data_IF_616158566540
#
_entry.id   IF_616158566540
#
_cell.length_a   1.000
_cell.length_b   1.000
_cell.length_c   1.000
_cell.angle_alpha   90.00
_cell.angle_beta   90.00
_cell.angle_gamma   90.00
#
_symmetry.space_group_name_H-M   'P 1'
#
loop_
_entity.id
_entity.type
_entity.pdbx_description
1 polymer ?
#
# COMPACT_ATOMS: atom_id res chain seq x y z
N UNK A 1 31.57 1.79 -20.95
CA UNK A 1 31.52 2.52 -20.42
C UNK A 1 30.55 2.27 -19.02
N UNK A 2 30.59 2.32 -17.98
CA UNK A 2 30.11 1.61 -16.31
C UNK A 2 28.34 1.54 -16.44
N UNK A 3 27.82 0.81 -17.11
CA UNK A 3 26.72 0.22 -16.39
C UNK A 3 26.67 -0.63 -15.29
N UNK A 4 25.76 -0.95 -14.48
CA UNK A 4 25.67 -1.80 -13.23
C UNK A 4 26.05 -0.88 -12.13
N UNK A 5 25.54 -0.15 -11.61
CA UNK A 5 26.07 0.71 -10.12
C UNK A 5 24.89 0.44 -9.16
N UNK A 6 23.23 -0.01 -9.53
CA UNK A 6 22.81 0.03 -8.22
C UNK A 6 22.59 -1.45 -7.95
N UNK A 7 22.45 -3.10 -8.94
CA UNK A 7 22.35 -4.36 -8.47
C UNK A 7 23.48 -4.92 -8.00
N UNK A 8 24.65 -3.59 -7.65
CA UNK A 8 25.90 -4.17 -7.06
C UNK A 8 26.29 -3.90 -6.23
N UNK A 9 25.58 -1.97 -5.66
CA UNK A 9 25.48 -1.81 -4.66
C UNK A 9 24.64 -2.47 -3.34
N UNK A 10 23.39 -3.09 -3.85
CA UNK A 10 22.59 -3.73 -3.05
C UNK A 10 23.16 -5.40 -2.66
N UNK A 11 23.90 -5.96 -3.74
CA UNK A 11 24.26 -7.02 -3.02
C UNK A 11 25.53 -7.22 -2.35
N UNK A 12 26.20 -5.75 -2.26
CA UNK A 12 27.56 -5.37 -1.33
C UNK A 12 26.92 -5.18 0.12
N UNK A 13 26.01 -4.25 0.29
CA UNK A 13 25.12 -3.58 1.06
C UNK A 13 25.07 -4.72 2.16
N UNK A 14 24.17 -5.38 1.56
CA UNK A 14 23.50 -6.52 2.53
C UNK A 14 24.68 -7.61 2.90
N UNK A 15 25.99 -7.33 2.30
CA UNK A 15 27.03 -8.54 2.61
C UNK A 15 27.54 -7.79 4.12
N UNK A 16 27.67 -6.36 4.25
CA UNK A 16 28.76 -5.69 5.42
C UNK A 16 27.63 -5.34 6.40
N UNK A 17 26.16 -5.38 6.47
CA UNK A 17 25.51 -4.83 7.45
C UNK A 17 25.41 -6.21 8.26
N UNK A 18 26.24 -6.34 8.97
CA UNK A 18 26.05 -7.03 10.43
C UNK A 18 26.10 -6.12 11.42
N UNK A 19 25.69 -4.72 11.41
CA UNK A 19 25.32 -3.69 12.00
C UNK A 19 24.00 -3.40 12.36
N UNK A 20 23.62 -3.11 13.62
CA UNK A 20 22.89 -2.82 14.14
C UNK A 20 22.27 -1.51 13.54
N UNK A 21 21.04 -1.83 12.35
CA UNK A 21 20.61 -0.44 11.60
C UNK A 21 19.77 0.33 13.02
N UNK A 22 20.64 1.95 13.32
CA UNK A 22 20.31 2.24 14.71
C UNK A 22 18.60 2.72 13.58
N UNK A 23 17.65 2.46 13.48
CA UNK A 23 16.54 2.86 13.59
C UNK A 23 15.88 3.51 14.20
N UNK A 24 16.54 4.13 15.22
CA UNK A 24 16.19 5.29 16.54
C UNK A 24 16.13 7.01 15.64
N UNK A 25 16.88 7.21 14.62
CA UNK A 25 16.79 8.62 13.75
C UNK A 25 16.43 8.21 12.25
N UNK A 26 15.26 7.57 11.89
CA UNK A 26 14.63 7.58 10.52
C UNK A 26 14.84 9.07 9.84
N UNK A 27 14.91 9.86 10.17
CA UNK A 27 14.79 10.93 9.61
C UNK A 27 16.10 10.77 8.18
N UNK A 28 17.03 10.71 8.79
CA UNK A 28 18.48 10.23 8.34
C UNK A 28 18.23 9.70 6.87
N UNK A 29 17.40 8.79 6.74
CA UNK A 29 17.08 8.06 5.71
C UNK A 29 16.03 8.46 4.90
N UNK A 30 16.18 9.76 4.02
CA UNK A 30 15.05 10.52 3.35
C UNK A 30 14.82 9.79 2.43
N UNK A 31 15.50 8.94 1.68
CA UNK A 31 14.56 7.93 0.21
C UNK A 31 13.66 6.73 0.99
N UNK A 32 13.60 6.41 2.16
CA UNK A 32 12.87 5.86 2.86
C UNK A 32 11.47 5.91 3.13
N UNK A 33 11.35 6.68 3.65
CA UNK A 33 9.98 7.59 3.81
C UNK A 33 9.71 9.54 3.45
N UNK A 34 9.09 9.55 2.40
CA UNK A 34 8.84 10.70 1.71
C UNK A 34 7.48 11.31 2.25
N UNK A 35 7.03 12.53 2.24
CA UNK A 35 5.78 13.33 2.22
C UNK A 35 4.93 12.47 0.48
N UNK A 36 3.19 11.85 1.18
CA UNK A 36 2.96 11.75 0.02
C UNK A 36 2.68 13.16 -0.73
N UNK A 37 2.15 13.12 -2.24
CA UNK A 37 2.24 12.14 -3.13
C UNK A 37 3.70 12.18 -3.79
N UNK A 38 4.89 12.36 -2.95
CA UNK A 38 6.43 11.75 -3.54
C UNK A 38 6.55 10.03 -3.25
N UNK A 39 7.48 9.40 -4.49
CA UNK A 39 7.39 8.65 -4.07
C UNK A 39 8.91 8.43 -3.30
N UNK A 40 8.41 6.75 -2.40
CA UNK A 40 9.66 6.73 -1.30
C UNK A 40 9.71 5.40 -1.51
N UNK A 41 10.65 4.62 -0.82
CA UNK A 41 11.36 3.48 -1.10
C UNK A 41 10.35 2.23 -0.71
N UNK A 42 9.31 2.66 0.90
CA UNK A 42 8.75 2.11 0.88
C UNK A 42 7.54 1.83 0.16
N UNK A 43 6.88 3.09 -0.37
CA UNK A 43 5.83 2.94 -1.34
C UNK A 43 6.09 2.41 -3.01
N UNK A 44 7.49 2.43 -3.29
CA UNK A 44 7.88 1.67 -4.50
C UNK A 44 8.34 0.05 -4.14
N UNK A 45 8.38 -0.38 -2.91
CA UNK A 45 8.28 -1.57 -2.47
C UNK A 45 7.65 -2.35 -2.01
N UNK A 46 6.27 -1.87 -1.79
CA UNK A 46 5.24 -2.33 -1.33
C UNK A 46 4.06 -2.62 -2.62
N UNK A 47 4.64 -1.29 -3.35
CA UNK A 47 3.58 -1.67 -4.78
C UNK A 47 4.25 -2.68 -6.04
N UNK A 48 5.57 -2.67 -5.94
CA UNK A 48 6.33 -3.68 -6.92
C UNK A 48 6.07 -5.06 -6.20
N UNK A 49 6.36 -5.27 -4.70
CA UNK A 49 6.22 -6.79 -4.07
C UNK A 49 4.22 -7.68 -4.51
N UNK A 50 3.69 -6.51 -4.46
CA UNK A 50 2.05 -6.72 -4.22
C UNK A 50 1.37 -7.03 -5.37
N UNK A 51 1.99 -6.62 -6.32
CA UNK A 51 1.82 -6.24 -8.09
C UNK A 51 2.40 -7.75 -8.76
N UNK A 52 3.45 -8.07 -8.04
CA UNK A 52 3.95 -9.41 -8.23
C UNK A 52 3.70 -10.29 -7.61
N UNK A 53 3.15 -10.44 -6.27
CA UNK A 53 3.04 -11.40 -5.91
C UNK A 53 1.41 -11.83 -6.20
N UNK A 54 0.56 -10.63 -6.79
CA UNK A 54 -0.49 -10.84 -7.16
C UNK A 54 -1.15 -10.88 -8.55
N UNK A 55 0.41 -11.34 -9.34
CA UNK A 55 0.42 -11.35 -10.76
C UNK A 55 -0.27 -10.26 -11.48
N UNK A 56 -0.41 -9.36 -11.03
CA UNK A 56 -0.99 -8.12 -11.89
C UNK A 56 0.55 -6.88 -12.94
N UNK A 57 1.57 -7.64 -12.11
CA UNK A 57 3.37 -7.06 -13.03
C UNK A 57 4.06 -7.98 -13.04
N UNK A 58 4.25 -8.39 -14.83
CA UNK A 58 5.52 -9.40 -14.56
C UNK A 58 7.08 -8.34 -14.51
N UNK A 59 7.92 -9.62 -14.08
CA UNK A 59 9.04 -9.21 -13.89
C UNK A 59 10.27 -8.80 -14.58
N UNK A 60 9.89 -8.50 -15.98
CA UNK A 60 10.28 -7.76 -17.08
C UNK A 60 10.12 -6.69 -16.69
N UNK A 61 8.69 -6.04 -16.40
CA UNK A 61 7.96 -4.70 -16.13
C UNK A 61 8.48 -4.04 -14.73
N UNK A 62 8.89 -5.13 -13.56
CA UNK A 62 9.66 -4.53 -12.80
C UNK A 62 10.96 -3.99 -13.20
N UNK A 63 11.66 -4.85 -13.97
CA UNK A 63 13.23 -4.80 -14.25
C UNK A 63 13.11 -3.34 -14.71
N UNK A 64 12.13 -2.78 -16.15
CA UNK A 64 12.44 -2.00 -17.17
C UNK A 64 11.64 -0.14 -16.22
N UNK A 65 10.70 -0.91 -15.03
CA UNK A 65 10.55 0.46 -14.10
C UNK A 65 12.25 0.81 -13.23
N UNK A 66 12.72 -0.57 -12.94
CA UNK A 66 13.92 -0.04 -12.07
C UNK A 66 15.01 0.80 -13.02
N UNK A 67 15.53 0.01 -13.95
CA UNK A 67 16.09 1.10 -14.72
C UNK A 67 15.87 2.83 -14.92
N UNK A 68 14.77 2.54 -15.09
CA UNK A 68 14.11 4.32 -15.44
C UNK A 68 14.28 4.97 -13.88
N UNK A 69 14.05 4.43 -12.60
CA UNK A 69 14.54 5.09 -11.52
C UNK A 69 15.90 5.57 -11.29
N UNK A 70 15.86 6.18 -10.85
CA UNK A 70 16.92 7.68 -10.28
C UNK A 70 16.75 8.16 -9.41
N UNK A 71 17.69 8.64 -8.81
CA UNK A 71 17.94 9.43 -7.56
C UNK A 71 18.45 11.10 -7.65
N UNK A 72 17.99 11.72 -7.44
CA UNK A 72 18.29 13.21 -8.08
C UNK A 72 17.85 14.18 -6.63
N UNK A 73 18.84 14.68 -5.81
CA UNK A 73 18.92 15.43 -4.45
C UNK A 73 17.86 14.59 -3.46
N UNK A 74 18.22 13.74 -2.99
CA UNK A 74 17.72 12.83 -2.12
C UNK A 74 16.41 12.32 -2.68
N UNK A 75 15.25 12.22 -3.79
CA UNK A 75 14.61 11.94 -4.50
C UNK A 75 14.70 11.38 -5.67
N UNK A 76 13.48 10.19 -5.43
CA UNK A 76 13.46 9.68 -6.46
C UNK A 76 12.65 9.72 -8.07
N UNK A 77 13.46 9.59 -8.95
CA UNK A 77 12.92 11.08 -10.33
C UNK A 77 12.72 9.71 -11.29
N UNK A 78 11.49 9.22 -12.32
CA UNK A 78 11.28 8.37 -13.46
C UNK A 78 11.90 9.34 -14.21
N UNK A 79 12.64 8.55 -15.36
CA UNK A 79 12.66 9.16 -16.68
C UNK A 79 12.46 7.47 -17.48
N UNK A 80 11.99 7.86 -18.72
CA UNK A 80 11.41 9.38 -19.21
C UNK A 80 10.20 9.57 -18.39
N UNK A 81 9.17 10.61 -19.15
CA UNK A 81 8.23 10.80 -18.83
C UNK A 81 6.98 9.62 -18.89
N UNK A 82 6.92 9.62 -20.01
CA UNK A 82 6.08 8.06 -20.30
C UNK A 82 6.19 6.86 -19.16
N UNK A 83 7.53 6.86 -18.64
CA UNK A 83 7.49 6.09 -17.28
C UNK A 83 6.56 6.14 -16.09
N UNK A 84 6.92 7.89 -15.96
CA UNK A 84 6.24 8.67 -14.72
C UNK A 84 4.72 8.18 -14.95
N UNK A 85 4.28 8.26 -16.37
CA UNK A 85 2.75 7.95 -16.54
C UNK A 85 2.07 6.51 -16.25
N UNK A 86 2.89 5.95 -16.81
CA UNK A 86 2.66 4.29 -16.43
C UNK A 86 2.73 3.91 -15.33
N UNK A 87 3.52 4.47 -14.24
CA UNK A 87 3.39 4.13 -12.95
C UNK A 87 2.35 5.06 -12.33
N UNK A 88 1.66 6.11 -12.67
CA UNK A 88 0.66 6.24 -12.21
C UNK A 88 -0.58 5.60 -12.64
N UNK A 89 -0.91 5.24 -13.82
CA UNK A 89 -1.68 3.97 -14.63
C UNK A 89 -1.60 2.40 -13.74
N UNK A 90 -0.19 1.97 -13.87
CA UNK A 90 -0.30 0.72 -12.66
C UNK A 90 -0.68 1.12 -11.46
N UNK A 91 -0.53 2.03 -10.96
CA UNK A 91 -0.60 2.16 -9.21
C UNK A 91 -1.91 2.50 -9.18
N UNK A 92 -3.07 3.49 -9.67
CA UNK A 92 -4.29 3.10 -9.98
C UNK A 92 -5.04 1.69 -10.03
N UNK A 93 -4.19 1.23 -10.75
CA UNK A 93 -4.72 -0.87 -11.05
C UNK A 93 -4.36 -1.19 -10.00
N UNK A 94 -3.46 -1.52 -9.08
CA UNK A 94 -3.36 -1.82 -7.62
C UNK A 94 -4.30 -1.07 -6.88
N UNK A 95 -4.41 0.19 -6.53
CA UNK A 95 -5.18 0.79 -6.08
C UNK A 95 -6.83 0.41 -5.78
N UNK A 96 -7.11 -0.13 -7.50
CA UNK A 96 -8.73 -0.78 -7.65
C UNK A 96 -8.71 -1.78 -7.32
N UNK A 97 -7.29 -2.75 -7.74
CA UNK A 97 -7.59 -4.37 -7.49
C UNK A 97 -7.37 -4.82 -6.31
N UNK A 98 -6.45 -4.02 -5.58
CA UNK A 98 -5.81 -4.54 -4.01
C UNK A 98 -6.58 -3.84 -2.85
N UNK A 99 -5.81 -2.61 -2.81
CA UNK A 99 -6.13 -1.78 -1.81
C UNK A 99 -8.34 -1.74 -1.73
N UNK A 100 -8.85 -0.94 -2.80
CA UNK A 100 -9.88 -0.65 -2.76
C UNK A 100 -11.08 -1.58 -3.20
N UNK A 101 -10.48 -3.08 -3.54
CA UNK A 101 -11.12 -3.96 -3.55
C UNK A 101 -12.14 -4.18 -2.20
N UNK A 102 -13.26 -4.73 -2.79
CA UNK A 102 -14.86 -4.26 -1.98
C UNK A 102 -14.44 -5.69 -0.64
N UNK A 103 -13.51 -6.94 -1.16
CA UNK A 103 -13.44 -8.01 0.03
C UNK A 103 -12.09 -7.64 0.93
N UNK A 104 -11.44 -6.82 0.20
CA UNK A 104 -10.44 -6.82 0.99
C UNK A 104 -10.63 -5.11 2.35
N UNK A 105 -11.95 -4.44 1.66
CA UNK A 105 -12.37 -3.58 2.32
C UNK A 105 -13.37 -4.07 3.91
N UNK A 106 -13.97 -4.74 3.34
CA UNK A 106 -14.79 -5.62 4.18
C UNK A 106 -13.97 -6.58 5.26
N UNK A 107 -13.53 -7.06 4.81
CA UNK A 107 -12.53 -8.20 5.39
C UNK A 107 -11.36 -6.74 6.55
N UNK A 108 -10.92 -5.99 6.60
CA UNK A 108 -10.08 -4.46 7.17
C UNK A 108 -11.23 -3.86 8.45
N UNK A 109 -12.80 -3.70 7.88
CA UNK A 109 -13.74 -3.38 8.36
C UNK A 109 -13.74 -4.57 9.57
N UNK A 110 -14.37 -5.61 8.91
CA UNK A 110 -14.77 -6.98 10.06
C UNK A 110 -13.71 -6.77 10.89
N UNK A 111 -12.30 -7.36 10.58
CA UNK A 111 -10.88 -7.55 11.88
C UNK A 111 -11.42 -6.51 12.22
N UNK A 112 -11.33 -4.91 11.96
CA UNK A 112 -11.31 -3.86 13.02
C UNK A 112 -12.50 -4.08 13.88
N UNK A 113 -14.04 -4.59 13.56
CA UNK A 113 -14.77 -4.60 14.31
C UNK A 113 -14.54 -6.20 15.63
N UNK A 114 -13.68 -7.05 15.48
CA UNK A 114 -13.72 -8.08 15.65
C UNK A 114 -12.49 -7.86 16.91
N UNK A 115 -11.14 -6.84 16.69
CA UNK A 115 -10.57 -6.85 17.34
C UNK A 115 -11.12 -5.75 18.84
N UNK A 116 -11.85 -4.66 17.65
CA UNK A 116 -12.59 -3.49 18.89
C UNK A 116 -13.12 -4.16 19.70
N UNK A 117 -14.45 -5.23 19.56
CA UNK A 117 -15.33 -6.16 20.37
C UNK A 117 -14.04 -6.94 21.50
N UNK A 118 -13.44 -7.92 20.88
CA UNK A 118 -12.48 -8.10 21.72
C UNK A 118 -11.17 -7.60 22.93
N UNK A 119 -11.26 -6.15 22.48
CA UNK A 119 -10.37 -5.19 23.31
C UNK A 119 -11.57 -4.79 24.81
N UNK A 120 -12.40 -4.16 23.48
CA UNK A 120 -13.82 -4.13 24.75
C UNK A 120 -14.02 -4.79 25.66
N UNK A 121 -14.16 -6.04 25.15
CA UNK A 121 -14.36 -7.14 26.63
C UNK A 121 -13.32 -7.63 27.13
N UNK A 122 -12.28 -7.18 27.42
CA UNK A 122 -10.71 -8.05 28.05
C UNK A 122 -10.40 -8.95 27.51
N UNK A 123 -11.01 -9.77 26.32
CA UNK A 123 -10.32 -10.79 25.92
C UNK A 123 -8.80 -10.80 25.22
N UNK A 124 -8.44 -9.56 24.76
CA UNK A 124 -6.76 -9.19 23.97
C UNK A 124 -6.80 -8.25 25.38
N UNK A 125 -5.68 -8.08 24.90
CA UNK A 125 -4.85 -6.66 25.56
C UNK A 125 -3.98 -5.91 24.54
N UNK A 126 -4.07 -4.26 24.21
CA UNK A 126 -3.04 -3.31 23.89
C UNK A 126 -1.56 -4.46 23.11
N UNK A 127 -1.27 -4.67 24.65
CA UNK A 127 0.26 -5.32 24.66
C UNK A 127 0.25 -6.98 23.93
N UNK A 128 -0.78 -7.16 23.97
CA UNK A 128 -0.65 -8.56 23.83
C UNK A 128 -1.41 -8.58 21.93
N UNK A 129 -1.58 -7.07 21.49
CA UNK A 129 -1.54 -7.10 19.63
C UNK A 129 -0.08 -6.65 19.31
N UNK A 130 0.69 -5.95 20.15
CA UNK A 130 2.14 -4.85 19.98
C UNK A 130 2.87 -6.35 19.51
N UNK A 131 3.14 -7.90 20.28
CA UNK A 131 3.99 -8.48 20.17
C UNK A 131 3.42 -9.86 19.56
N UNK A 132 2.49 -10.03 19.42
CA UNK A 132 1.89 -11.03 18.37
C UNK A 132 1.76 -10.88 17.25
N UNK A 133 1.66 -12.08 16.71
CA UNK A 133 2.03 -12.09 15.27
C UNK A 133 0.28 -12.68 15.02
N UNK A 134 -0.48 -12.48 13.49
CA UNK A 134 -1.15 -12.43 12.70
C UNK A 134 -2.05 -14.45 13.44
N UNK A 135 -1.23 -15.21 13.05
CA UNK A 135 -1.08 -16.70 13.73
C UNK A 135 -2.04 -16.92 15.17
N UNK A 136 -0.95 -16.15 16.10
CA UNK A 136 -1.67 -15.91 17.55
C UNK A 136 -2.12 -15.34 18.13
N UNK A 137 -2.51 -13.83 17.62
CA UNK A 137 -4.15 -13.37 17.28
C UNK A 137 -5.32 -14.06 16.90
N UNK A 138 -4.93 -15.02 15.49
CA UNK A 138 -6.11 -15.57 15.29
C UNK A 138 -6.68 -16.76 16.37
N UNK A 139 -5.62 -17.54 16.20
CA UNK A 139 -5.68 -18.68 17.53
C UNK A 139 -6.39 -18.19 18.71
N UNK A 140 -5.67 -17.75 19.67
CA UNK A 140 -6.18 -16.39 20.66
C UNK A 140 -7.74 -16.42 20.81
N UNK A 141 -7.94 -15.39 19.57
CA UNK A 141 -9.69 -15.09 18.79
C UNK A 141 -10.12 -16.09 19.11
N UNK A 142 -9.58 -17.34 18.56
CA UNK A 142 -10.81 -18.31 18.07
C UNK A 142 -11.04 -19.25 19.27
N UNK A 143 -9.88 -19.52 20.47
CA UNK A 143 -10.35 -20.42 21.46
C UNK A 143 -11.16 -19.74 22.58
N UNK A 144 -11.78 -18.37 22.51
CA UNK A 144 -12.58 -17.66 23.21
C UNK A 144 -13.85 -18.14 22.94
N UNK A 145 -14.58 -18.69 24.07
CA UNK A 145 -15.57 -19.24 24.07
C UNK A 145 -16.60 -18.41 24.30
N UNK A 146 -16.93 -17.22 23.42
CA UNK A 146 -18.11 -16.61 23.24
C UNK A 146 -18.55 -16.11 22.07
N UNK A 147 -20.09 -16.56 22.16
CA UNK A 147 -20.90 -16.91 20.74
C UNK A 147 -20.81 -15.55 19.89
N UNK A 148 -20.98 -14.45 20.94
CA UNK A 148 -20.83 -13.01 19.87
C UNK A 148 -19.65 -13.25 19.14
N UNK A 149 -18.22 -13.26 19.48
CA UNK A 149 -17.39 -13.03 18.82
C UNK A 149 -17.05 -14.23 17.64
N UNK A 150 -17.30 -15.49 18.36
CA UNK A 150 -17.62 -16.70 17.64
C UNK A 150 -18.22 -16.51 16.38
N UNK A 151 -19.45 -15.82 16.09
CA UNK A 151 -20.05 -15.27 15.03
C UNK A 151 -19.61 -14.17 13.78
N UNK A 152 -18.68 -13.03 14.79
CA UNK A 152 -18.09 -12.48 13.68
C UNK A 152 -16.85 -13.00 13.31
N UNK A 153 -15.83 -13.84 13.59
CA UNK A 153 -15.07 -14.70 12.89
C UNK A 153 -15.63 -15.41 11.99
N UNK A 154 -16.40 -16.48 12.38
CA UNK A 154 -17.31 -17.06 11.36
C UNK A 154 -17.36 -16.25 10.15
N UNK A 155 -17.83 -14.93 10.13
CA UNK A 155 -18.15 -14.00 8.68
C UNK A 155 -16.78 -13.90 8.66
N UNK A 156 -15.79 -14.51 8.53
CA UNK A 156 -14.15 -13.92 7.78
C UNK A 156 -14.12 -15.17 6.46
N UNK A 157 -14.66 -15.39 5.97
CA UNK A 157 -14.04 -16.52 4.76
C UNK A 157 -14.20 -15.88 3.42
N UNK A 158 -13.50 -16.79 2.34
CA UNK A 158 -13.28 -16.47 1.20
C UNK A 158 -15.07 -16.52 0.75
N UNK A 159 -15.61 -17.11 0.91
CA UNK A 159 -16.90 -16.94 0.15
C UNK A 159 -17.99 -15.63 0.55
N UNK A 160 -17.70 -14.91 1.46
CA UNK A 160 -18.48 -13.51 1.32
C UNK A 160 -18.25 -12.90 0.09
N UNK A 161 -19.73 -12.13 -0.29
CA UNK A 161 -20.32 -11.49 -1.46
C UNK A 161 -20.33 -10.19 -1.22
N UNK A 162 -19.49 -9.19 -1.59
CA UNK A 162 -19.49 -7.78 -1.48
C UNK A 162 -19.56 -7.05 -2.20
N UNK A 163 -20.11 -5.86 -2.76
CA UNK A 163 -20.29 -4.68 -3.82
C UNK A 163 -19.90 -3.68 -3.19
N UNK A 164 -19.42 -2.84 -4.40
CA UNK A 164 -19.74 -1.27 -3.97
C UNK A 164 -21.06 -0.39 -4.02
N UNK A 165 -21.73 0.14 -3.66
CA UNK A 165 -23.10 0.78 -3.52
C UNK A 165 -23.21 1.89 -3.06
N UNK A 166 -22.92 3.31 -3.92
CA UNK A 166 -23.19 4.37 -2.98
C UNK A 166 -24.76 4.85 -2.42
N UNK A 167 -25.67 3.89 -3.25
CA UNK A 167 -27.36 4.25 -2.64
C UNK A 167 -27.81 3.31 -1.71
N UNK A 168 -27.63 2.43 -1.68
CA UNK A 168 -27.50 1.06 -0.67
C UNK A 168 -26.65 0.62 -0.04
N UNK A 169 -26.06 0.78 0.80
CA UNK A 169 -24.80 0.10 1.46
C UNK A 169 -25.20 0.03 3.02
N UNK A 170 -23.82 -1.00 3.67
CA UNK A 170 -24.43 -1.48 5.32
C UNK A 170 -23.27 -0.42 5.71
N UNK A 171 -22.31 -0.32 5.38
CA UNK A 171 -21.33 0.67 5.76
C UNK A 171 -20.46 1.55 4.98
N UNK A 172 -19.84 2.71 5.23
CA UNK A 172 -18.79 2.90 4.87
C UNK A 172 -17.55 3.98 5.45
N UNK A 173 -16.50 3.64 4.68
CA UNK A 173 -15.12 3.70 5.08
C UNK A 173 -13.89 4.74 4.05
N UNK A 174 -13.36 5.21 4.84
CA UNK A 174 -12.68 6.16 4.46
C UNK A 174 -11.42 5.70 5.30
N UNK A 175 -10.24 4.94 4.06
CA UNK A 175 -9.14 4.77 4.65
C UNK A 175 -7.81 5.91 3.95
N UNK A 176 -7.03 5.82 4.24
CA UNK A 176 -5.75 6.50 4.14
C UNK A 176 -5.44 6.88 2.23
N UNK A 177 -5.84 7.89 2.12
CA UNK A 177 -5.06 8.19 0.95
C UNK A 177 -3.85 7.79 0.44
N UNK A 178 -3.94 7.40 -1.10
CA UNK A 178 -2.52 6.23 -1.50
C UNK A 178 -2.72 7.14 -2.99
N UNK A 179 -1.94 8.01 -2.94
CA UNK A 179 -1.81 8.37 -4.32
C UNK A 179 -0.11 9.00 -4.31
N UNK A 180 -0.06 9.12 -5.90
CA UNK A 180 1.63 9.13 -6.22
C UNK A 180 1.74 10.05 -7.63
N UNK A 181 2.47 11.15 -7.32
CA UNK A 181 3.07 12.06 -8.71
C UNK A 181 4.15 12.08 -8.51
N UNK A 182 5.32 11.36 -9.10
CA UNK A 182 6.46 11.18 -9.42
C UNK A 182 7.08 12.16 -9.63
N UNK A 183 8.56 12.35 -9.42
CA UNK A 183 8.90 13.29 -9.74
C UNK A 183 9.97 12.73 -11.46
N UNK A 184 9.93 14.21 -12.38
CA UNK A 184 10.60 13.96 -13.52
C UNK A 184 11.40 15.46 -13.73
N UNK A 185 12.65 14.63 -14.23
CA UNK A 185 13.56 15.83 -14.86
C UNK A 185 13.16 16.33 -16.10
N UNK A 186 13.38 17.96 -15.86
CA UNK A 186 12.99 18.69 -17.06
C UNK A 186 14.16 19.29 -17.57
N UNK A 187 14.13 19.88 -18.83
CA UNK A 187 14.94 20.99 -18.71
C UNK A 187 14.97 22.61 -17.54
N UNK A 188 14.28 22.45 -17.28
CA UNK A 188 13.94 23.49 -15.67
C UNK A 188 14.22 23.17 -14.44
N UNK A 189 15.07 21.64 -14.42
CA UNK A 189 14.77 21.20 -13.25
C UNK A 189 13.84 19.85 -13.03
N UNK A 190 13.74 19.78 -11.81
CA UNK A 190 13.29 17.96 -10.98
C UNK A 190 11.69 18.33 -10.65
N UNK A 191 10.82 17.96 -11.49
CA UNK A 191 9.32 18.96 -10.99
C UNK A 191 8.27 17.53 -11.07
N UNK A 192 7.06 17.60 -10.09
CA UNK A 192 6.32 16.57 -10.12
C UNK A 192 5.62 16.10 -11.82
N UNK A 193 5.53 15.24 -12.15
CA UNK A 193 4.54 14.95 -13.62
C UNK A 193 3.35 15.33 -13.34
N UNK A 194 2.59 15.73 -12.72
CA UNK A 194 1.30 16.82 -12.87
C UNK A 194 1.44 17.91 -12.79
N UNK A 195 2.54 18.76 -13.01
CA UNK A 195 2.88 19.99 -12.96
C UNK A 195 2.96 20.41 -14.58
N UNK A 196 3.52 19.32 -15.19
CA UNK A 196 3.74 19.26 -17.05
C UNK A 196 3.14 18.14 -17.82
N UNK A 197 2.08 17.13 -17.29
CA UNK A 197 1.20 16.54 -17.99
C UNK A 197 -0.21 16.34 -17.30
N UNK A 198 -0.82 17.14 -18.54
CA UNK A 198 -2.85 17.12 -18.49
C UNK A 198 -3.37 15.89 -17.78
N UNK A 199 -2.48 14.58 -18.33
CA UNK A 199 -3.04 13.27 -17.89
C UNK A 199 -2.73 12.69 -17.22
N UNK A 200 -1.55 13.07 -16.73
CA UNK A 200 -1.13 12.61 -14.79
C UNK A 200 -1.88 13.32 -14.15
N UNK A 201 -2.12 14.89 -14.12
CA UNK A 201 -2.88 15.52 -13.03
C UNK A 201 -4.16 15.01 -13.03
N UNK A 202 -4.81 14.70 -14.49
CA UNK A 202 -6.30 14.04 -14.27
C UNK A 202 -6.41 12.66 -13.33
N UNK A 203 -5.28 11.70 -13.71
CA UNK A 203 -5.85 10.71 -12.96
C UNK A 203 -5.25 10.90 -11.71
N UNK A 204 -4.40 11.72 -11.06
CA UNK A 204 -3.94 11.78 -10.26
C UNK A 204 -5.13 12.28 -9.40
N UNK A 205 -5.71 13.30 -9.63
CA UNK A 205 -6.93 14.19 -8.81
C UNK A 205 -8.27 13.11 -8.99
N UNK A 206 -8.56 12.35 -10.10
CA UNK A 206 -9.72 11.39 -10.00
C UNK A 206 -9.72 9.98 -8.59
N UNK A 207 -8.04 10.01 -8.45
CA UNK A 207 -7.79 9.31 -7.49
C UNK A 207 -7.99 9.45 -6.28
N UNK A 208 -7.71 10.90 -5.79
CA UNK A 208 -7.45 11.64 -4.30
C UNK A 208 -9.17 11.84 -4.43
N UNK A 209 -9.68 12.09 -5.34
CA UNK A 209 -11.68 12.38 -4.93
C UNK A 209 -11.85 10.88 -4.65
N UNK A 210 -11.27 9.84 -5.39
CA UNK A 210 -11.78 8.42 -4.66
C UNK A 210 -11.90 8.08 -3.65
N UNK A 211 -11.03 8.40 -3.42
CA UNK A 211 -10.31 8.09 -1.74
C UNK A 211 -11.15 9.57 -0.80
N UNK A 212 -10.95 10.40 -0.90
CA UNK A 212 -12.27 11.29 -0.50
C UNK A 212 -13.34 10.81 -0.22
N UNK A 213 -14.23 10.28 -1.06
CA UNK A 213 -15.40 10.11 -1.10
C UNK A 213 -15.34 8.78 -0.22
N UNK A 214 -14.02 7.93 -0.55
CA UNK A 214 -14.37 6.64 0.49
C UNK A 214 -15.55 5.07 -0.34
N UNK A 215 -15.61 4.33 0.57
CA UNK A 215 -16.20 3.23 -0.06
C UNK A 215 -17.56 2.68 0.68
N UNK A 216 -18.53 2.94 -0.38
CA UNK A 216 -19.44 2.47 0.24
C UNK A 216 -20.04 0.72 0.03
N UNK A 217 -20.27 -0.02 1.00
CA UNK A 217 -19.55 -1.63 1.07
C UNK A 217 -21.46 -1.78 1.37
N UNK A 218 -21.82 -2.84 0.59
CA UNK A 218 -22.88 -2.98 0.68
C UNK A 218 -22.76 -5.19 0.79
N UNK A 219 -22.84 -5.83 1.61
CA UNK A 219 -22.86 -6.86 2.14
C UNK A 219 -24.22 -7.68 1.58
N UNK A 220 -23.63 -8.66 0.47
CA UNK A 220 -24.82 -9.52 -0.56
C UNK A 220 -24.84 -11.06 0.12
N UNK A 221 -23.58 -11.76 1.10
CA UNK A 221 -23.55 -13.04 1.37
C UNK A 221 -22.62 -12.82 2.25
N UNK A 222 -22.87 -13.55 3.28
CA UNK A 222 -21.75 -13.88 4.37
C UNK A 222 -22.25 -15.74 5.19
#
# INVERSE_FOLDING_TARGET
>A
MKKNRLGRLVTSFLKETTTDLALDNLEQYQLLEQPSPHLCANRIDYFLRDMRTYGYMREEEVALFLNDLSVVDGRFVLQPEDVALWYIQKYQEYVDAVLLNPKNIYSAWKMTAILRYALDSDFVTMEFLEISTDAEVMEKLSGISDAKLQKQLAALHTKVEVELNEQNYDFHMRGKTRVVDPLVQTINGVVPISTINEKAKSSIKTLQKKYENGSFIRVIHV
#
